data_IF_827599817789
#
_entry.id   IF_827599817789
#
_cell.length_a   1.000
_cell.length_b   1.000
_cell.length_c   1.000
_cell.angle_alpha   90.00
_cell.angle_beta   90.00
_cell.angle_gamma   90.00
#
_symmetry.space_group_name_H-M   'P 1'
#
loop_
_entity.id
_entity.type
_entity.pdbx_description
1 polymer ?
#
# COMPACT_ATOMS: atom_id res chain seq x y z
N UNK A 1 -20.78 -12.63 1.70
CA UNK A 1 -21.00 -11.11 2.09
C UNK A 1 -19.01 -10.85 1.29
N UNK A 2 -18.79 -10.07 1.11
CA UNK A 2 -17.61 -9.35 0.61
C UNK A 2 -17.08 -8.96 1.84
N UNK A 3 -16.47 -8.83 2.60
CA UNK A 3 -15.90 -7.60 3.58
C UNK A 3 -15.42 -6.96 2.50
N UNK A 4 -15.74 -5.46 3.10
CA UNK A 4 -15.29 -4.67 1.83
C UNK A 4 -13.87 -4.53 2.46
N UNK A 5 -12.71 -5.03 2.10
CA UNK A 5 -11.05 -5.28 2.36
C UNK A 5 -10.90 -3.80 2.79
N UNK A 6 -11.16 -3.21 4.32
CA UNK A 6 -10.79 -2.51 4.87
C UNK A 6 -8.97 -2.67 4.43
N UNK A 7 -8.00 -1.07 4.85
CA UNK A 7 -7.07 -1.42 4.66
C UNK A 7 -7.01 -1.39 6.06
N UNK A 8 -5.90 -2.58 6.16
CA UNK A 8 -5.40 -3.52 7.63
C UNK A 8 -4.53 -2.22 7.83
N UNK A 9 -4.48 -1.93 9.47
CA UNK A 9 -3.09 -1.60 10.11
C UNK A 9 -1.69 -1.95 9.44
N UNK A 10 -1.21 -2.95 9.50
CA UNK A 10 -0.23 -3.51 8.24
C UNK A 10 -0.18 -3.04 6.94
N UNK A 11 -1.03 -3.13 6.17
CA UNK A 11 -1.39 -2.53 5.19
C UNK A 11 -1.03 -1.02 4.81
N UNK A 12 -1.69 -0.18 5.41
CA UNK A 12 -1.36 1.02 6.32
C UNK A 12 0.24 1.44 6.76
N UNK A 13 0.44 0.48 7.71
CA UNK A 13 1.63 0.74 8.30
C UNK A 13 3.07 0.49 7.02
N UNK A 14 2.99 -0.69 5.99
CA UNK A 14 3.19 -0.87 4.81
C UNK A 14 3.58 0.29 3.60
N UNK A 15 2.09 0.85 3.73
CA UNK A 15 2.34 1.62 2.74
C UNK A 15 2.86 3.22 4.05
N UNK A 16 2.99 3.47 4.77
CA UNK A 16 3.38 4.39 5.21
C UNK A 16 4.74 4.70 5.43
N UNK A 17 5.80 3.22 5.47
CA UNK A 17 7.23 2.88 5.56
C UNK A 17 7.32 3.01 4.14
N UNK A 18 6.71 2.53 3.44
CA UNK A 18 6.88 2.96 1.74
C UNK A 18 6.94 4.27 1.58
N UNK A 19 5.83 4.64 1.44
CA UNK A 19 5.76 6.34 0.99
C UNK A 19 7.23 6.89 1.89
N UNK A 20 7.63 6.63 3.20
CA UNK A 20 8.34 7.52 3.98
C UNK A 20 10.09 6.89 3.31
N UNK A 21 10.24 5.67 2.99
CA UNK A 21 11.38 5.41 2.42
C UNK A 21 11.76 5.29 1.06
N UNK A 22 10.41 5.67 0.00
CA UNK A 22 10.63 5.68 -1.39
C UNK A 22 10.46 6.91 -1.98
N UNK A 23 9.43 7.62 -1.05
CA UNK A 23 9.01 8.59 -1.16
C UNK A 23 7.44 8.22 -1.98
N UNK A 24 6.52 9.87 -1.73
CA UNK A 24 5.38 10.07 -2.31
C UNK A 24 5.16 9.63 -4.00
N UNK A 25 4.56 8.78 -4.50
CA UNK A 25 4.14 8.78 -6.08
C UNK A 25 5.43 7.55 -6.29
N UNK A 26 6.01 6.62 -5.81
CA UNK A 26 7.12 5.69 -5.92
C UNK A 26 5.61 4.44 -5.43
N UNK A 27 4.66 4.77 -6.27
CA UNK A 27 3.56 3.58 -5.49
C UNK A 27 4.38 1.95 -6.28
N UNK A 28 4.34 2.07 -7.38
CA UNK A 28 5.01 0.65 -7.85
C UNK A 28 6.07 -0.02 -7.11
N UNK A 29 7.26 1.06 -6.51
CA UNK A 29 8.16 0.74 -6.05
C UNK A 29 7.91 0.47 -4.91
N UNK A 30 7.01 0.85 -3.74
CA UNK A 30 6.45 0.15 -2.76
C UNK A 30 5.56 -1.77 -2.86
N UNK A 31 4.78 -1.00 -4.11
CA UNK A 31 4.03 -2.35 -4.16
C UNK A 31 4.96 -3.86 -4.25
N UNK A 32 6.15 -3.13 -5.26
CA UNK A 32 6.85 -4.34 -5.91
C UNK A 32 7.96 -4.66 -4.77
N UNK A 33 7.69 -3.99 -3.80
CA UNK A 33 9.00 -4.67 -2.47
C UNK A 33 8.35 -5.70 -1.74
N UNK A 34 9.16 -6.99 -1.90
CA UNK A 34 9.24 -8.33 -0.65
C UNK A 34 8.75 -8.16 0.64
N UNK A 35 9.17 -6.60 1.12
CA UNK A 35 9.19 -6.06 2.16
C UNK A 35 7.35 -5.63 2.93
N UNK A 36 6.76 -5.57 1.87
CA UNK A 36 5.55 -4.89 1.83
C UNK A 36 3.96 -5.80 1.39
N UNK A 37 3.42 -5.99 2.41
CA UNK A 37 2.28 -7.06 1.76
C UNK A 37 1.06 -6.67 1.66
N UNK A 38 0.62 -6.48 0.20
CA UNK A 38 -0.67 -5.89 -0.24
C UNK A 38 -1.46 -6.81 -0.38
N UNK A 39 -2.25 -7.63 0.01
CA UNK A 39 -2.92 -8.77 -0.52
C UNK A 39 -3.80 -8.52 -1.56
N UNK A 40 -3.09 -8.57 -2.85
CA UNK A 40 -3.85 -8.55 -4.08
C UNK A 40 -4.32 -6.84 -4.25
N UNK A 41 -3.54 -5.91 -3.50
CA UNK A 41 -3.84 -3.89 -4.04
C UNK A 41 -3.14 -4.26 -5.19
N UNK A 42 -3.57 -3.14 -5.93
CA UNK A 42 -2.35 -1.98 -6.84
C UNK A 42 -2.19 -0.91 -6.10
N UNK A 43 -0.89 -0.33 -7.27
CA UNK A 43 0.02 0.95 -7.12
C UNK A 43 -1.40 1.46 -6.86
N UNK A 44 -2.20 1.76 -7.64
CA UNK A 44 -3.72 2.42 -7.85
C UNK A 44 -4.31 2.54 -6.22
N UNK A 45 -4.24 1.75 -5.77
CA UNK A 45 -5.27 1.41 -4.49
C UNK A 45 -3.85 2.36 -3.46
N UNK A 46 -2.71 1.86 -3.64
CA UNK A 46 -1.64 2.62 -2.65
C UNK A 46 -1.73 4.30 -2.83
N UNK A 47 -2.05 4.65 -4.02
CA UNK A 47 -2.40 6.32 -4.67
C UNK A 47 -3.94 6.98 -4.01
N UNK A 48 -4.77 5.96 -3.99
CA UNK A 48 -5.73 6.43 -3.55
C UNK A 48 -5.98 6.19 -2.32
N UNK A 49 -5.38 5.47 -1.66
CA UNK A 49 -5.70 5.55 -0.31
C UNK A 49 -4.95 7.18 0.77
N UNK A 50 -3.31 7.02 0.03
CA UNK A 50 -2.99 8.07 0.36
C UNK A 50 -3.37 9.80 -0.07
N UNK A 51 -4.73 9.83 -0.85
CA UNK A 51 -5.21 10.85 -1.13
C UNK A 51 -6.44 11.16 -0.19
#
# INVERSE_FOLDING_TARGET
KAKRNKWTEEETACLLKGVARFGIGSWKKILSHADYSFNGRSAIDLKDRFR
#
